data_IF_576028511837
#
_entry.id   IF_576028511837
#
_cell.length_a   1.000
_cell.length_b   1.000
_cell.length_c   1.000
_cell.angle_alpha   90.00
_cell.angle_beta   90.00
_cell.angle_gamma   90.00
#
_symmetry.space_group_name_H-M   'P 1'
#
loop_
_entity.id
_entity.type
_entity.pdbx_description
1 polymer ?
#
# COMPACT_ATOMS: atom_id res chain seq x y z
N UNK A 1 -7.38 21.25 25.37
CA UNK A 1 -6.54 19.61 25.59
C UNK A 1 -6.96 18.83 26.54
N UNK A 2 -7.95 18.24 26.47
CA UNK A 2 -8.47 17.18 27.62
C UNK A 2 -9.31 15.88 27.59
N UNK A 3 -8.70 15.20 26.10
CA UNK A 3 -9.19 13.82 25.90
C UNK A 3 -7.76 13.03 26.07
N UNK A 4 -6.79 13.15 26.23
CA UNK A 4 -5.71 12.77 26.37
C UNK A 4 -5.35 12.40 27.82
N UNK A 5 -5.47 11.32 28.47
CA UNK A 5 -5.11 10.75 29.71
C UNK A 5 -4.08 9.61 29.83
N UNK A 6 -2.88 10.63 29.53
CA UNK A 6 -1.60 9.78 29.25
C UNK A 6 -0.80 10.57 29.70
N UNK A 7 -0.31 9.54 30.73
CA UNK A 7 1.11 9.71 31.44
C UNK A 7 2.34 10.04 30.83
N UNK A 8 3.02 10.89 31.24
CA UNK A 8 4.10 11.67 30.89
C UNK A 8 5.51 10.62 30.42
N UNK A 9 5.01 9.21 31.74
CA UNK A 9 6.18 8.01 31.47
C UNK A 9 5.80 6.98 30.73
N UNK A 10 4.48 7.05 30.07
CA UNK A 10 3.99 5.95 28.97
C UNK A 10 4.60 6.55 28.09
N UNK A 11 4.29 7.65 27.71
CA UNK A 11 4.59 8.23 26.26
C UNK A 11 6.08 8.30 26.15
N UNK A 12 7.33 8.61 27.34
CA UNK A 12 8.15 8.21 27.56
C UNK A 12 8.91 6.89 27.02
N UNK A 13 8.24 5.57 27.88
CA UNK A 13 8.23 4.28 27.33
C UNK A 13 8.12 3.94 25.83
N UNK A 14 7.24 4.52 25.58
CA UNK A 14 6.94 4.03 23.97
C UNK A 14 7.66 5.08 22.90
N UNK A 15 8.16 5.88 23.73
CA UNK A 15 9.29 6.68 22.48
C UNK A 15 10.55 5.73 22.58
N UNK A 16 11.11 6.13 24.04
CA UNK A 16 12.31 5.04 23.67
C UNK A 16 12.99 3.61 23.57
N UNK A 17 11.28 2.85 23.84
CA UNK A 17 11.69 1.76 23.54
C UNK A 17 10.75 1.00 22.48
N UNK A 18 10.62 2.07 21.79
CA UNK A 18 9.61 1.50 20.29
C UNK A 18 8.05 0.87 20.47
N UNK A 19 7.53 1.02 21.86
CA UNK A 19 6.81 0.47 21.70
C UNK A 19 5.34 1.32 21.62
N UNK A 20 4.27 0.89 20.70
CA UNK A 20 3.05 1.39 20.50
C UNK A 20 1.62 1.36 21.19
N UNK A 21 1.92 -0.08 22.32
CA UNK A 21 1.22 -0.32 22.58
C UNK A 21 0.07 -0.05 23.63
N UNK A 22 0.06 0.91 24.27
CA UNK A 22 -0.31 1.89 25.52
C UNK A 22 -0.75 3.36 24.19
N UNK A 23 0.88 3.67 23.52
CA UNK A 23 0.32 5.18 23.41
C UNK A 23 0.10 4.68 21.60
N UNK A 24 -0.75 4.67 21.08
CA UNK A 24 -0.63 4.42 19.54
C UNK A 24 -0.53 5.35 18.99
N UNK A 25 -0.44 5.31 17.32
CA UNK A 25 0.21 5.65 16.30
C UNK A 25 -0.52 7.51 16.35
N UNK A 26 -1.71 7.10 16.29
CA UNK A 26 -2.56 8.75 16.12
C UNK A 26 -1.87 9.55 17.60
N UNK A 27 -1.94 9.22 18.40
CA UNK A 27 -1.60 9.88 19.36
C UNK A 27 -0.22 10.36 19.39
N UNK A 28 1.10 9.65 18.75
CA UNK A 28 2.54 9.75 18.55
C UNK A 28 2.28 10.87 17.78
N UNK A 29 1.64 10.79 16.74
CA UNK A 29 1.53 11.70 15.18
C UNK A 29 1.04 13.06 15.89
N UNK A 30 0.15 12.70 17.01
CA UNK A 30 -0.75 14.33 17.31
C UNK A 30 0.76 15.52 18.25
N UNK A 31 0.95 14.29 18.91
CA UNK A 31 2.19 14.77 19.92
C UNK A 31 3.63 15.25 19.12
N UNK A 32 3.36 14.64 17.90
CA UNK A 32 5.09 14.64 17.32
C UNK A 32 4.47 16.41 16.49
N UNK A 33 3.09 16.47 15.94
CA UNK A 33 2.60 17.89 15.08
C UNK A 33 2.52 18.48 16.79
N UNK A 34 1.91 18.88 17.43
CA UNK A 34 1.99 19.72 18.76
C UNK A 34 3.49 20.08 19.29
N UNK A 35 4.45 19.25 19.00
CA UNK A 35 5.93 19.59 20.16
C UNK A 35 5.96 20.84 19.48
N UNK A 36 6.52 21.46 20.83
CA UNK A 36 7.46 22.76 20.71
C UNK A 36 8.35 23.11 19.96
N UNK A 37 8.34 23.86 18.79
CA UNK A 37 9.37 24.34 17.73
C UNK A 37 10.40 24.72 19.19
N UNK A 38 11.99 24.81 18.38
CA UNK A 38 13.15 25.59 18.70
C UNK A 38 12.84 26.61 19.35
N UNK A 39 12.36 27.51 18.88
CA UNK A 39 11.91 28.84 19.26
C UNK A 39 11.16 29.20 20.68
N UNK A 40 9.93 28.22 20.22
CA UNK A 40 9.32 28.22 21.27
C UNK A 40 9.74 27.66 22.91
N UNK A 41 10.23 26.33 22.49
CA UNK A 41 11.32 25.56 23.32
C UNK A 41 12.72 26.85 24.35
N UNK A 42 12.76 27.41 23.67
CA UNK A 42 13.69 28.93 24.23
C UNK A 42 13.14 29.75 25.14
N UNK A 43 12.34 30.16 24.30
CA UNK A 43 10.77 31.03 25.51
C UNK A 43 10.84 30.27 27.03
N UNK A 44 10.13 29.19 26.53
CA UNK A 44 9.75 28.41 27.98
C UNK A 44 10.58 27.86 28.78
N UNK A 45 11.98 27.46 28.55
CA UNK A 45 13.66 27.37 29.05
C UNK A 45 13.44 28.62 29.87
N UNK A 46 13.34 30.12 28.77
CA UNK A 46 14.42 31.04 29.56
C UNK A 46 13.84 31.56 30.82
N UNK A 47 12.03 31.40 30.64
CA UNK A 47 11.17 31.68 32.13
C UNK A 47 11.35 30.64 32.84
N UNK A 48 11.48 29.27 33.06
CA UNK A 48 11.60 28.22 33.98
C UNK A 48 13.15 28.75 34.69
N UNK A 49 13.91 29.07 33.60
CA UNK A 49 15.45 29.42 34.44
C UNK A 49 15.16 30.73 35.58
N UNK A 50 14.31 31.84 34.74
CA UNK A 50 14.12 33.10 35.26
C UNK A 50 13.39 32.96 36.08
N UNK A 51 12.23 31.89 36.45
CA UNK A 51 11.24 32.03 37.89
C UNK A 51 12.11 31.31 38.80
N UNK A 52 12.92 30.38 38.81
CA UNK A 52 13.87 29.79 39.68
C UNK A 52 14.69 30.79 40.64
N UNK A 53 14.77 31.70 40.33
CA UNK A 53 15.51 33.04 40.64
C UNK A 53 14.76 34.07 41.38
N UNK A 54 13.64 33.99 41.30
CA UNK A 54 12.46 35.16 41.69
C UNK A 54 11.33 34.69 42.68
N UNK A 55 11.65 35.23 43.87
CA UNK A 55 10.65 34.12 44.82
C UNK A 55 8.91 34.39 44.63
N UNK A 56 8.74 35.88 43.18
CA UNK A 56 7.34 35.96 42.98
C UNK A 56 6.89 35.43 41.45
N UNK A 57 8.25 34.68 41.04
CA UNK A 57 7.42 34.93 39.25
C UNK A 57 6.42 33.59 39.35
N UNK A 58 5.53 33.76 38.40
CA UNK A 58 4.40 33.24 37.88
C UNK A 58 5.57 31.46 37.50
N UNK A 59 4.96 30.52 37.49
CA UNK A 59 4.86 28.77 36.84
C UNK A 59 4.51 29.04 35.58
N UNK A 60 5.17 28.71 34.96
CA UNK A 60 4.79 28.02 33.34
C UNK A 60 2.94 27.33 33.64
N UNK A 61 2.47 27.85 32.20
CA UNK A 61 1.14 27.00 32.43
C UNK A 61 1.11 25.42 32.07
N UNK A 62 0.31 24.68 32.56
CA UNK A 62 -0.08 23.14 32.11
C UNK A 62 0.17 23.20 30.54
N UNK A 63 0.00 23.32 29.50
CA UNK A 63 0.42 23.17 28.11
C UNK A 63 2.25 23.74 27.94
N UNK A 64 2.80 24.43 28.66
CA UNK A 64 3.74 24.93 28.45
C UNK A 64 5.23 23.89 29.31
N UNK A 65 4.32 23.58 30.73
CA UNK A 65 4.62 22.54 31.54
C UNK A 65 4.63 21.21 30.62
N UNK A 66 3.39 21.03 29.88
CA UNK A 66 3.69 19.36 29.31
C UNK A 66 4.45 19.60 27.71
N UNK A 67 4.71 20.70 27.26
CA UNK A 67 5.58 20.76 26.27
C UNK A 67 7.13 20.59 26.53
N UNK A 68 7.43 21.21 27.67
CA UNK A 68 8.82 21.21 28.12
C UNK A 68 9.04 19.88 28.54
N UNK A 69 8.23 19.26 29.33
CA UNK A 69 8.27 17.71 29.77
C UNK A 69 8.58 16.67 28.66
N UNK A 70 7.83 16.73 27.36
CA UNK A 70 8.25 16.37 26.62
C UNK A 70 9.15 16.65 25.70
N UNK A 71 9.28 17.70 25.69
CA UNK A 71 10.72 18.00 25.32
C UNK A 71 12.15 17.60 26.41
N UNK A 72 12.08 16.99 27.13
CA UNK A 72 13.16 16.24 28.45
C UNK A 72 13.22 14.62 27.33
N UNK A 73 11.98 14.21 26.99
CA UNK A 73 12.31 13.05 25.87
C UNK A 73 13.77 13.18 25.47
N UNK A 74 14.74 11.78 25.30
CA UNK A 74 15.83 11.97 24.70
C UNK A 74 15.39 12.15 23.09
N UNK A 75 16.13 12.81 22.19
CA UNK A 75 15.57 12.84 20.90
C UNK A 75 14.43 12.35 20.32
N UNK A 76 13.30 12.83 21.10
CA UNK A 76 11.85 12.81 21.02
C UNK A 76 11.09 12.47 19.90
N UNK A 77 11.64 13.92 18.67
CA UNK A 77 11.31 14.06 17.21
C UNK A 77 11.79 12.81 16.20
N UNK A 78 12.93 12.80 16.45
CA UNK A 78 13.61 12.02 15.42
C UNK A 78 13.22 10.33 15.79
N UNK A 79 12.97 10.03 17.05
CA UNK A 79 12.33 8.45 17.07
C UNK A 79 10.79 8.56 17.19
N UNK A 80 9.90 9.43 17.26
CA UNK A 80 8.66 9.74 17.22
C UNK A 80 8.35 9.09 15.54
N UNK A 81 9.33 10.30 14.81
CA UNK A 81 9.61 10.42 13.48
C UNK A 81 9.73 8.79 12.60
N UNK A 82 10.72 8.23 13.25
CA UNK A 82 11.43 6.62 12.95
C UNK A 82 10.28 5.71 13.38
N UNK A 83 9.39 5.59 14.17
CA UNK A 83 8.08 5.08 14.47
C UNK A 83 7.05 5.34 13.78
N UNK A 84 6.66 6.42 13.39
CA UNK A 84 5.76 7.08 12.40
C UNK A 84 5.94 5.97 10.91
N UNK A 85 7.08 6.36 10.80
CA UNK A 85 7.77 6.15 9.13
C UNK A 85 7.54 4.61 9.31
N UNK A 86 7.99 3.76 10.55
CA UNK A 86 8.36 2.23 10.25
C UNK A 86 6.83 1.95 10.16
N UNK A 87 5.68 2.16 10.41
CA UNK A 87 4.12 1.60 10.25
C UNK A 87 3.78 2.36 9.01
N UNK A 88 4.23 3.01 8.76
CA UNK A 88 3.86 3.89 7.31
C UNK A 88 4.16 2.89 6.08
N UNK A 89 6.03 2.71 6.06
CA UNK A 89 6.53 2.24 5.55
C UNK A 89 5.97 0.57 5.45
N UNK A 90 5.87 -0.14 6.71
CA UNK A 90 5.37 -1.33 6.26
C UNK A 90 3.93 -1.89 5.88
N UNK A 91 3.21 -0.54 5.84
CA UNK A 91 1.38 -0.39 5.18
C UNK A 91 1.77 -0.06 3.57
N UNK A 92 2.35 0.57 3.42
CA UNK A 92 2.97 0.81 2.18
C UNK A 92 3.68 0.15 1.32
N UNK A 93 4.71 -0.91 1.51
CA UNK A 93 5.35 -1.51 0.88
C UNK A 93 4.39 -3.17 0.44
N UNK A 94 3.80 -3.49 1.81
CA UNK A 94 2.87 -4.55 1.52
C UNK A 94 1.50 -4.63 0.71
N UNK A 95 1.34 -3.35 0.87
CA UNK A 95 -0.10 -3.02 -0.27
C UNK A 95 0.43 -2.45 -1.76
N UNK A 96 1.83 -2.22 -2.44
CA UNK A 96 2.38 -2.44 -3.71
C UNK A 96 2.15 -4.15 -4.04
N UNK A 97 2.88 -4.73 -2.70
CA UNK A 97 3.37 -6.05 -2.98
C UNK A 97 2.14 -6.80 -3.09
N UNK A 98 0.89 -6.59 -3.08
CA UNK A 98 -0.81 -7.11 -2.69
C UNK A 98 -1.04 -6.84 -4.36
N UNK A 99 -0.48 -5.89 -4.48
CA UNK A 99 -1.45 -5.01 -6.02
C UNK A 99 -0.29 -5.66 -6.79
N UNK A 100 0.88 -6.02 -6.84
CA UNK A 100 1.70 -6.27 -8.43
C UNK A 100 0.99 -8.29 -8.16
N UNK A 101 1.67 -8.61 -7.01
CA UNK A 101 1.35 -9.82 -6.97
C UNK A 101 -0.07 -10.22 -7.65
N UNK A 102 -1.37 -9.61 -7.16
CA UNK A 102 -2.61 -9.95 -8.04
C UNK A 102 -2.74 -9.73 -9.23
N UNK A 103 -1.87 -8.55 -9.90
CA UNK A 103 -1.93 -8.17 -10.90
C UNK A 103 -1.07 -9.21 -12.27
N UNK A 104 0.03 -10.09 -11.42
CA UNK A 104 0.89 -10.82 -12.10
C UNK A 104 0.04 -12.29 -11.99
N UNK A 105 -0.80 -12.52 -11.08
CA UNK A 105 -1.73 -13.72 -11.09
C UNK A 105 -2.68 -13.50 -12.23
N UNK A 106 -2.79 -12.58 -12.65
CA UNK A 106 -4.37 -11.96 -13.20
C UNK A 106 -3.69 -12.12 -14.62
N UNK A 107 -2.40 -11.52 -15.10
CA UNK A 107 -1.70 -11.41 -16.44
C UNK A 107 -2.00 -13.09 -16.25
N UNK A 108 -0.84 -13.98 -16.02
CA UNK A 108 -1.02 -15.14 -15.97
C UNK A 108 -2.18 -16.31 -16.26
N UNK A 109 -3.13 -15.95 -15.29
CA UNK A 109 -4.42 -16.39 -15.83
C UNK A 109 -5.30 -16.11 -16.91
N UNK A 110 -5.15 -14.88 -17.31
CA UNK A 110 -5.52 -14.75 -19.13
C UNK A 110 -4.62 -15.09 -20.02
N UNK A 111 -3.24 -15.05 -19.60
CA UNK A 111 -2.03 -15.84 -20.69
C UNK A 111 -2.36 -17.38 -20.76
N UNK A 112 -2.60 -17.88 -20.01
CA UNK A 112 -2.62 -19.38 -19.50
C UNK A 112 -3.95 -20.42 -19.12
N UNK A 113 -4.70 -19.17 -18.81
CA UNK A 113 -6.12 -20.33 -18.07
C UNK A 113 -6.34 -20.33 -18.72
N UNK A 114 -6.76 -22.16 -18.76
CA UNK A 114 -8.19 -23.05 -20.20
C UNK A 114 -8.79 -22.35 -20.09
N UNK A 115 -9.75 -22.17 -19.25
CA UNK A 115 -10.97 -21.52 -19.57
C UNK A 115 -11.11 -20.21 -20.70
N UNK A 116 -10.14 -19.32 -20.21
CA UNK A 116 -9.88 -17.82 -20.86
C UNK A 116 -9.35 -18.64 -22.84
N UNK A 117 -8.75 -19.29 -22.50
CA UNK A 117 -8.49 -20.20 -24.03
C UNK A 117 -9.40 -20.99 -24.67
N UNK A 118 -10.22 -21.82 -24.29
CA UNK A 118 -11.60 -22.17 -24.16
C UNK A 118 -12.36 -21.43 -24.84
N UNK A 119 -12.99 -20.06 -24.25
CA UNK A 119 -13.68 -18.86 -24.76
C UNK A 119 -13.14 -18.24 -26.18
N UNK A 120 -11.44 -18.19 -25.83
CA UNK A 120 -11.48 -17.24 -27.18
C UNK A 120 -11.36 -18.34 -28.28
N UNK A 121 -10.97 -19.37 -28.06
CA UNK A 121 -11.09 -20.54 -28.88
C UNK A 121 -12.15 -20.53 -29.89
N UNK A 122 -13.74 -20.30 -29.20
CA UNK A 122 -14.46 -20.89 -29.48
C UNK A 122 -15.28 -19.21 -30.14
N UNK A 123 -14.79 -18.13 -29.59
CA UNK A 123 -15.02 -17.03 -30.70
C UNK A 123 -14.26 -17.07 -32.22
N UNK A 124 -13.10 -17.83 -31.51
CA UNK A 124 -12.57 -18.00 -33.22
C UNK A 124 -12.98 -18.73 -34.38
N UNK A 125 -13.56 -19.65 -33.74
CA UNK A 125 -13.83 -21.04 -34.32
C UNK A 125 -15.56 -20.67 -35.18
N UNK A 126 -16.49 -20.02 -34.20
CA UNK A 126 -17.61 -19.37 -34.97
C UNK A 126 -17.44 -17.82 -35.77
N UNK A 127 -16.29 -17.53 -35.68
CA UNK A 127 -16.00 -16.21 -36.21
C UNK A 127 -15.47 -16.77 -37.73
N UNK A 128 -14.88 -17.52 -37.84
CA UNK A 128 -14.17 -18.21 -39.13
C UNK A 128 -15.00 -19.13 -39.67
N UNK A 129 -16.58 -19.68 -39.26
CA UNK A 129 -17.22 -20.37 -39.95
C UNK A 129 -18.43 -18.98 -40.07
N UNK A 130 -18.70 -18.33 -39.27
CA UNK A 130 -19.54 -17.20 -39.75
C UNK A 130 -18.99 -16.71 -40.86
N UNK A 131 -17.60 -16.18 -40.85
CA UNK A 131 -17.25 -15.33 -42.06
C UNK A 131 -16.53 -16.30 -43.31
N UNK A 132 -17.09 -17.55 -43.65
CA UNK A 132 -16.59 -18.22 -44.36
C UNK A 132 -16.57 -17.99 -45.67
N UNK A 133 -15.62 -18.06 -46.34
CA UNK A 133 -15.74 -17.67 -48.33
C UNK A 133 -15.28 -16.18 -48.53
N UNK A 134 -14.71 -15.60 -47.10
CA UNK A 134 -14.22 -14.09 -47.29
C UNK A 134 -12.56 -14.73 -46.60
N UNK A 135 -11.83 -14.48 -47.90
CA UNK A 135 -10.29 -14.46 -48.31
C UNK A 135 -9.52 -13.71 -46.83
N UNK A 136 -10.22 -12.31 -46.46
CA UNK A 136 -9.32 -11.63 -45.16
C UNK A 136 -9.91 -12.17 -43.84
N UNK A 137 -11.05 -13.18 -43.63
CA UNK A 137 -11.96 -13.24 -42.22
C UNK A 137 -12.51 -14.27 -41.67
N UNK A 138 -12.11 -15.24 -42.81
CA UNK A 138 -12.50 -16.33 -42.77
C UNK A 138 -11.90 -17.63 -42.69
N UNK A 139 -10.82 -17.65 -42.31
CA UNK A 139 -9.26 -17.82 -41.85
C UNK A 139 -8.35 -17.27 -41.09
N UNK A 140 -8.68 -17.10 -40.17
CA UNK A 140 -8.07 -15.87 -39.53
C UNK A 140 -7.43 -17.13 -38.37
N UNK A 141 -5.99 -16.81 -37.96
CA UNK A 141 -5.38 -17.26 -36.64
C UNK A 141 -5.81 -17.25 -35.57
N UNK A 142 -6.32 -15.90 -35.53
CA UNK A 142 -6.62 -14.70 -34.24
C UNK A 142 -7.09 -13.82 -34.67
N UNK A 143 -7.19 -13.03 -33.55
CA UNK A 143 -8.44 -11.69 -33.42
C UNK A 143 -7.55 -10.92 -32.46
N UNK A 144 -7.71 -9.58 -32.87
CA UNK A 144 -7.48 -8.44 -31.70
C UNK A 144 -8.74 -8.45 -30.78
N UNK A 145 -8.62 -8.37 -29.31
CA UNK A 145 -9.16 -8.50 -28.56
C UNK A 145 -10.48 -7.38 -28.00
N UNK A 146 -9.77 -6.07 -29.32
CA UNK A 146 -11.21 -4.87 -29.30
C UNK A 146 -12.55 -5.49 -30.12
N UNK A 147 -12.33 -6.77 -30.59
CA UNK A 147 -13.70 -7.65 -31.23
C UNK A 147 -14.58 -7.85 -29.75
N UNK A 148 -14.15 -8.49 -28.76
CA UNK A 148 -15.19 -9.02 -27.56
C UNK A 148 -16.13 -8.30 -27.47
N UNK A 149 -16.39 -6.89 -27.19
CA UNK A 149 -17.15 -6.05 -26.92
C UNK A 149 -18.41 -5.88 -27.84
N UNK A 150 -18.08 -6.42 -29.34
CA UNK A 150 -18.89 -6.08 -30.18
C UNK A 150 -19.34 -7.40 -30.52
N UNK A 151 -19.47 -8.68 -29.63
CA UNK A 151 -20.03 -9.93 -29.85
C UNK A 151 -21.27 -9.94 -29.19
N UNK A 152 -21.80 -8.85 -28.69
CA UNK A 152 -23.83 -8.87 -28.56
C UNK A 152 -24.11 -8.18 -29.14
N UNK A 153 -23.33 -7.29 -30.37
CA UNK A 153 -24.26 -6.57 -31.90
C UNK A 153 -24.50 -7.67 -33.28
N UNK A 154 -23.67 -8.75 -32.88
CA UNK A 154 -23.95 -9.64 -33.80
C UNK A 154 -24.82 -11.04 -33.57
N UNK A 155 -26.61 -10.37 -34.20
CA UNK A 155 -27.56 -10.94 -34.10
C UNK A 155 -27.51 -12.25 -35.26
N UNK A 156 -28.76 -13.16 -34.50
CA UNK A 156 -29.19 -14.34 -35.02
C UNK A 156 -29.89 -13.13 -36.30
N UNK A 157 -30.32 -14.24 -37.57
CA UNK A 157 -31.56 -13.69 -38.50
C UNK A 157 -33.08 -13.06 -37.88
N UNK A 158 -33.55 -13.67 -36.42
CA UNK A 158 -34.57 -13.03 -36.35
C UNK A 158 -34.48 -12.65 -34.81
N UNK A 159 -33.11 -11.61 -34.70
CA UNK A 159 -32.55 -11.19 -34.05
C UNK A 159 -33.14 -12.15 -32.37
N UNK A 160 -33.32 -13.06 -32.17
CA UNK A 160 -33.62 -13.10 -30.63
C UNK A 160 -32.51 -13.59 -29.71
N UNK A 161 -31.39 -13.51 -30.55
CA UNK A 161 -30.06 -14.07 -29.84
C UNK A 161 -28.45 -13.67 -30.47
N UNK A 162 -28.04 -12.65 -29.47
CA UNK A 162 -26.48 -11.96 -29.75
C UNK A 162 -25.55 -13.50 -30.29
N UNK A 163 -24.09 -13.37 -31.01
CA UNK A 163 -23.41 -14.53 -30.80
C UNK A 163 -22.78 -14.39 -29.57
N UNK A 164 -22.59 -13.46 -28.59
CA UNK A 164 -22.71 -13.49 -27.20
C UNK A 164 -22.94 -14.63 -26.53
N UNK A 165 -24.44 -14.44 -25.93
CA UNK A 165 -25.04 -15.21 -25.64
C UNK A 165 -25.10 -16.99 -26.39
N UNK A 166 -25.02 -17.04 -27.66
CA UNK A 166 -25.20 -18.21 -28.37
C UNK A 166 -23.44 -18.85 -27.69
N UNK A 167 -22.36 -17.90 -27.91
CA UNK A 167 -21.34 -18.54 -27.31
C UNK A 167 -21.44 -19.52 -26.14
N UNK A 168 -21.59 -18.48 -24.68
CA UNK A 168 -21.75 -18.66 -23.83
C UNK A 168 -22.72 -19.49 -23.66
N UNK A 169 -23.89 -19.91 -23.87
CA UNK A 169 -25.19 -21.04 -23.60
C UNK A 169 -24.19 -22.15 -24.55
N UNK A 170 -23.26 -22.23 -25.57
CA UNK A 170 -22.39 -23.29 -26.51
C UNK A 170 -21.21 -23.50 -25.34
N UNK A 171 -20.93 -22.74 -24.62
CA UNK A 171 -19.62 -23.03 -23.44
C UNK A 171 -20.01 -23.91 -22.50
N UNK A 172 -20.96 -23.49 -22.01
CA UNK A 172 -22.01 -23.82 -20.69
C UNK A 172 -22.52 -25.42 -21.01
N UNK A 173 -22.91 -26.15 -22.41
CA UNK A 173 -23.56 -26.99 -22.88
C UNK A 173 -22.56 -28.15 -23.29
N UNK A 174 -21.19 -27.48 -23.80
CA UNK A 174 -20.17 -28.64 -24.06
C UNK A 174 -18.68 -28.46 -23.18
N UNK A 175 -18.36 -27.74 -22.32
CA UNK A 175 -17.47 -27.14 -21.55
C UNK A 175 -17.80 -27.38 -20.44
N UNK A 176 -18.26 -27.11 -19.70
CA UNK A 176 -18.57 -27.19 -18.43
C UNK A 176 -19.72 -28.30 -18.05
N UNK A 177 -19.06 -29.40 -17.27
CA UNK A 177 -20.11 -30.69 -16.87
C UNK A 177 -20.69 -30.52 -15.63
N UNK A 178 -20.66 -28.98 -14.93
CA UNK A 178 -21.67 -28.47 -13.62
C UNK A 178 -22.13 -27.57 -14.45
N UNK A 179 -22.54 -27.07 -15.52
CA UNK A 179 -23.50 -26.16 -15.68
C UNK A 179 -24.35 -26.49 -15.34
N UNK A 180 -25.27 -25.46 -14.79
CA UNK A 180 -26.68 -25.31 -13.63
C UNK A 180 -26.40 -25.93 -12.61
N UNK A 181 -25.46 -26.37 -12.33
CA UNK A 181 -24.99 -27.11 -10.87
C UNK A 181 -24.51 -25.65 -9.86
N UNK A 182 -24.66 -26.03 -8.50
CA UNK A 182 -23.46 -24.45 -7.43
C UNK A 182 -22.51 -24.76 -7.58
N UNK A 183 -21.92 -26.07 -8.65
CA UNK A 183 -19.97 -26.35 -8.41
C UNK A 183 -19.73 -25.33 -9.71
N UNK A 184 -20.75 -24.96 -10.81
CA UNK A 184 -20.65 -24.65 -11.98
C UNK A 184 -19.33 -22.99 -11.44
N UNK A 185 -18.06 -22.92 -12.44
CA UNK A 185 -16.71 -22.42 -12.15
C UNK A 185 -17.13 -21.55 -13.09
N UNK A 186 -16.75 -20.11 -12.83
CA UNK A 186 -16.83 -18.89 -14.24
C UNK A 186 -15.65 -19.47 -14.49
N UNK A 187 -15.76 -19.45 -16.09
CA UNK A 187 -14.09 -19.85 -16.88
C UNK A 187 -13.47 -18.51 -17.06
N UNK A 188 -13.61 -17.53 -16.80
CA UNK A 188 -13.01 -16.78 -17.20
C UNK A 188 -12.42 -15.84 -15.87
N UNK A 189 -10.93 -14.85 -15.66
CA UNK A 189 -11.13 -13.93 -14.01
C UNK A 189 -12.59 -13.08 -13.49
N UNK A 190 -12.78 -13.12 -12.30
CA UNK A 190 -13.54 -12.17 -11.80
C UNK A 190 -13.88 -11.16 -12.51
N UNK A 191 -15.53 -10.24 -13.01
CA UNK A 191 -15.05 -9.09 -13.19
C UNK A 191 -14.39 -7.78 -12.43
N UNK A 192 -14.24 -8.31 -11.24
CA UNK A 192 -14.44 -7.03 -10.21
C UNK A 192 -12.77 -7.21 -10.45
N UNK A 193 -11.92 -8.42 -10.48
CA UNK A 193 -10.34 -8.38 -10.47
C UNK A 193 -9.81 -7.64 -11.63
N UNK A 194 -10.16 -7.51 -12.80
CA UNK A 194 -10.27 -7.13 -13.89
C UNK A 194 -10.49 -5.47 -13.74
N UNK A 195 -11.55 -5.21 -13.33
CA UNK A 195 -11.67 -3.93 -13.25
C UNK A 195 -10.99 -3.29 -11.87
N UNK A 196 -10.41 -3.82 -10.96
CA UNK A 196 -9.41 -3.53 -10.10
C UNK A 196 -8.20 -3.13 -11.12
N UNK A 197 -7.76 -4.38 -11.37
CA UNK A 197 -6.27 -4.39 -12.37
C UNK A 197 -6.57 -3.16 -13.58
N UNK A 198 -7.17 -2.98 -14.12
CA UNK A 198 -7.65 -1.81 -14.90
C UNK A 198 -7.09 -0.27 -14.43
N UNK A 199 -7.31 -0.55 -13.11
CA UNK A 199 -7.06 0.82 -13.01
C UNK A 199 -5.42 1.17 -12.29
N UNK A 200 -5.33 -0.09 -12.01
CA UNK A 200 -3.98 0.43 -11.90
C UNK A 200 -2.80 0.86 -12.89
N UNK A 201 -1.86 1.51 -12.38
CA UNK A 201 -0.70 2.32 -13.56
C UNK A 201 0.67 1.67 -12.56
N UNK A 202 1.76 1.62 -13.81
CA UNK A 202 2.95 1.53 -13.31
C UNK A 202 3.90 2.44 -12.83
N UNK A 203 3.27 3.84 -13.53
CA UNK A 203 3.56 5.21 -12.98
C UNK A 203 3.09 5.86 -11.48
N UNK A 204 2.07 5.15 -10.88
CA UNK A 204 1.93 5.45 -9.51
C UNK A 204 3.11 4.34 -8.44
N UNK A 205 2.88 3.17 -9.04
CA UNK A 205 3.84 2.19 -8.39
C UNK A 205 5.15 2.92 -8.04
N UNK A 206 5.78 3.15 -9.30
CA UNK A 206 7.04 4.02 -9.21
C UNK A 206 7.42 5.40 -8.53
N UNK A 207 6.32 5.92 -8.46
CA UNK A 207 5.70 6.87 -8.03
C UNK A 207 6.13 6.89 -6.20
N UNK A 208 5.30 5.67 -6.35
CA UNK A 208 5.27 5.24 -4.60
C UNK A 208 6.56 4.95 -3.99
N UNK A 209 6.92 3.94 -4.60
CA UNK A 209 8.50 3.27 -4.40
C UNK A 209 9.85 4.35 -4.35
N UNK A 210 9.11 5.06 -5.49
CA UNK A 210 10.66 6.29 -5.34
C UNK A 210 10.29 7.63 -3.64
N UNK A 211 9.39 7.34 -3.74
CA UNK A 211 9.12 8.13 -2.28
C UNK A 211 9.23 7.05 -1.33
N UNK A 212 8.63 6.01 -1.31
CA UNK A 212 9.09 5.12 0.11
C UNK A 212 10.80 5.09 0.30
N UNK A 213 11.47 4.96 -0.74
CA UNK A 213 13.26 4.89 -0.73
C UNK A 213 13.30 6.36 -0.38
N UNK A 214 12.88 7.36 -0.99
CA UNK A 214 13.32 8.99 0.14
C UNK A 214 12.81 9.25 1.60
N UNK A 215 11.89 8.52 1.57
CA UNK A 215 11.60 8.63 2.60
C UNK A 215 12.09 7.94 3.83
N UNK A 216 12.68 6.24 3.27
CA UNK A 216 13.39 5.55 3.98
C UNK A 216 14.69 6.60 4.37
N UNK A 217 15.15 6.68 3.23
CA UNK A 217 16.84 7.52 3.47
C UNK A 217 16.54 8.29 4.52
N UNK A 218 15.32 9.09 4.62
CA UNK A 218 14.98 10.68 6.02
C UNK A 218 15.21 9.66 7.42
N UNK A 219 14.06 8.76 7.23
CA UNK A 219 14.70 7.97 8.52
C UNK A 219 16.09 7.37 8.83
N UNK A 220 16.92 6.79 7.91
CA UNK A 220 18.19 6.56 8.49
C UNK A 220 19.00 7.68 8.90
N UNK A 221 19.03 8.62 8.42
CA UNK A 221 19.32 10.17 8.63
C UNK A 221 18.75 10.54 10.17
N UNK A 222 17.42 10.45 10.75
CA UNK A 222 16.97 10.98 12.19
C UNK A 222 17.24 9.87 13.12
N UNK A 223 17.41 8.47 12.57
CA UNK A 223 17.51 7.30 13.43
C UNK A 223 19.35 7.48 13.53
N UNK A 224 20.36 7.81 13.02
CA UNK A 224 21.55 8.29 13.10
C UNK A 224 21.75 9.46 13.95
N UNK A 225 20.99 10.61 13.98
CA UNK A 225 21.07 11.33 14.67
C UNK A 225 21.29 11.01 16.07
N UNK A 226 19.63 9.99 16.59
CA UNK A 226 19.59 9.47 17.84
C UNK A 226 20.72 8.54 18.15
N UNK A 227 21.66 7.93 17.08
CA UNK A 227 22.76 6.87 17.67
C UNK A 227 23.49 7.79 17.95
N UNK A 228 24.23 9.32 17.66
CA UNK A 228 25.01 9.97 17.99
C UNK A 228 24.95 10.38 19.22
N UNK A 229 23.96 11.38 19.62
CA UNK A 229 23.06 12.08 20.81
C UNK A 229 22.56 11.43 22.06
N UNK A 230 22.35 10.37 22.08
CA UNK A 230 21.69 9.36 23.12
C UNK A 230 22.66 8.87 24.05
N UNK A 231 22.06 8.77 25.32
CA UNK A 231 23.49 8.29 26.14
C UNK A 231 23.31 6.60 26.13
N UNK A 232 24.09 6.13 26.95
CA UNK A 232 24.27 4.49 26.40
C UNK A 232 22.72 3.92 27.36
N UNK A 233 22.26 4.35 28.05
CA UNK A 233 21.03 4.07 28.74
C UNK A 233 19.94 3.78 28.28
N UNK A 234 19.48 5.31 27.41
CA UNK A 234 18.90 5.43 26.49
C UNK A 234 18.48 4.78 25.02
N UNK A 235 19.66 4.35 24.51
CA UNK A 235 20.52 4.01 23.15
C UNK A 235 19.26 2.85 22.84
N UNK A 236 19.47 1.75 23.38
CA UNK A 236 18.74 0.72 23.72
C UNK A 236 16.72 0.98 24.11
N UNK A 237 16.06 0.09 23.71
CA UNK A 237 15.95 -0.82 22.64
C UNK A 237 16.03 -0.55 21.17
N UNK A 238 16.49 1.13 20.76
CA UNK A 238 15.71 1.32 19.60
C UNK A 238 16.72 1.14 18.54
N UNK A 239 18.21 1.75 18.64
CA UNK A 239 18.96 1.49 17.87
C UNK A 239 18.65 0.25 17.05
N UNK A 240 18.71 -1.27 17.94
CA UNK A 240 18.93 -2.66 17.85
C UNK A 240 17.43 -2.98 16.62
N UNK A 241 16.55 -2.15 16.84
CA UNK A 241 14.81 -2.77 16.57
C UNK A 241 14.82 -1.34 14.94
N UNK A 242 15.74 -0.45 15.25
CA UNK A 242 15.59 0.91 14.11
C UNK A 242 16.75 0.07 12.66
N UNK A 243 17.89 -0.25 12.96
CA UNK A 243 19.13 -1.28 12.47
C UNK A 243 18.54 -2.22 11.51
N UNK A 244 17.43 -3.12 12.87
CA UNK A 244 16.94 -4.89 11.68
C UNK A 244 15.83 -4.13 10.83
N UNK A 245 15.10 -2.89 11.30
CA UNK A 245 14.12 -2.55 10.13
C UNK A 245 14.57 -1.54 8.88
N UNK A 246 15.55 -0.87 9.27
CA UNK A 246 16.14 -0.51 8.31
C UNK A 246 16.75 -1.46 7.03
N UNK A 247 17.14 -1.79 7.52
CA UNK A 247 17.86 -3.64 6.59
C UNK A 247 16.96 -4.49 6.07
N UNK A 248 15.52 -4.59 6.54
CA UNK A 248 14.33 -5.28 5.97
C UNK A 248 13.92 -4.22 5.04
N UNK A 249 13.80 -3.18 5.45
CA UNK A 249 12.94 -2.08 4.27
C UNK A 249 14.01 -2.04 2.83
N UNK A 250 14.65 -1.72 3.25
CA UNK A 250 16.00 -1.72 1.70
C UNK A 250 15.83 -3.10 0.88
N UNK A 251 15.73 -4.23 1.85
CA UNK A 251 15.55 -5.18 1.13
C UNK A 251 14.18 -5.22 0.23
N UNK A 252 13.04 -5.41 0.99
CA UNK A 252 11.79 -5.13 0.70
C UNK A 252 11.69 -3.87 -0.54
N UNK A 253 11.90 -3.29 -0.17
CA UNK A 253 11.87 -1.59 -1.24
C UNK A 253 12.57 -2.15 -2.38
N UNK A 254 13.70 -2.79 -2.72
CA UNK A 254 14.68 -3.22 -3.96
C UNK A 254 14.05 -4.38 -4.55
N UNK A 255 13.15 -5.48 -3.69
CA UNK A 255 12.41 -6.48 -3.94
C UNK A 255 11.19 -6.41 -5.14
N UNK A 256 10.77 -5.16 -4.48
CA UNK A 256 9.34 -4.51 -4.83
C UNK A 256 9.71 -3.73 -5.83
N UNK A 257 10.62 -3.46 -6.31
CA UNK A 257 11.57 -2.38 -7.48
C UNK A 257 11.39 -3.61 -8.65
N UNK A 258 12.13 -4.52 -8.44
CA UNK A 258 12.40 -5.57 -9.46
C UNK A 258 11.12 -6.36 -9.69
N UNK A 259 9.81 -6.47 -8.69
CA UNK A 259 9.25 -7.15 -9.13
C UNK A 259 7.85 -6.19 -10.09
N UNK A 260 8.09 -4.90 -9.81
CA UNK A 260 7.68 -4.00 -10.57
C UNK A 260 8.22 -4.44 -12.04
N UNK A 261 9.59 -4.51 -12.36
CA UNK A 261 10.05 -4.45 -13.02
C UNK A 261 9.46 -5.73 -14.04
N UNK A 262 9.48 -6.98 -13.55
CA UNK A 262 9.18 -7.38 -13.93
C UNK A 262 7.51 -8.33 -14.72
N UNK A 263 6.38 -7.52 -13.78
CA UNK A 263 5.66 -7.11 -13.86
C UNK A 263 4.98 -6.63 -14.95
N UNK A 264 5.98 -5.12 -15.02
CA UNK A 264 5.73 -4.82 -16.39
C UNK A 264 6.34 -4.96 -17.55
N UNK A 265 6.70 -6.39 -18.20
CA UNK A 265 7.50 -7.02 -19.47
C UNK A 265 6.26 -7.93 -19.55
#
# INVERSE_FOLDING_TARGET
MSSLHLDMKDIQHAVVNLDNSVVDLETLQALYENRAQSDELEKIEKHGRSSKDKENAKSLDKPEQFLYELSLIPNFSERVFCILFQSTFSESICSIRRKLESLQKLCETLRNGPGVMQVLGLVLAFGNYMNGGNKTRGQADGFGLDILPKLKDVKSSDNSRSLLSYIVSYYLRNFDEDAGKEQCLFPLPEPQDLFQASQMKFEDFQKDLRKLKKDLKACEVEAGKVYQVSSKEHMQPFKENMEQFIIQAKIDQEAEENSLTETHK
#
